data_IF_784646218044
#
_entry.id   IF_784646218044
#
_cell.length_a   1.000
_cell.length_b   1.000
_cell.length_c   1.000
_cell.angle_alpha   90.00
_cell.angle_beta   90.00
_cell.angle_gamma   90.00
#
_symmetry.space_group_name_H-M   'P 1'
#
loop_
_entity.id
_entity.type
_entity.pdbx_description
1 polymer ?
#
# COMPACT_ATOMS: atom_id res chain seq x y z
N UNK A 1 -9.23 2.44 -16.21
CA UNK A 1 -9.86 3.22 -15.10
C UNK A 1 -10.36 1.97 -13.76
N UNK A 2 -10.64 2.50 -12.77
CA UNK A 2 -10.87 1.23 -11.67
C UNK A 2 -12.33 0.86 -11.84
N UNK A 3 -12.22 -0.76 -11.42
CA UNK A 3 -13.63 -1.44 -11.36
C UNK A 3 -13.22 -2.52 -10.59
N UNK A 4 -14.76 -2.79 -10.29
CA UNK A 4 -14.25 -4.10 -9.55
C UNK A 4 -13.62 -5.20 -9.99
N UNK A 5 -13.57 -5.60 -11.37
CA UNK A 5 -12.84 -6.72 -12.27
C UNK A 5 -11.72 -6.55 -12.41
N UNK A 6 -11.09 -4.85 -12.33
CA UNK A 6 -9.95 -4.94 -12.47
C UNK A 6 -9.08 -4.77 -11.06
N UNK A 7 -9.89 -4.50 -10.10
CA UNK A 7 -9.29 -4.81 -8.78
C UNK A 7 -9.07 -6.22 -8.57
N UNK A 8 -9.74 -6.95 -8.92
CA UNK A 8 -9.41 -8.48 -8.82
C UNK A 8 -8.64 -8.81 -9.65
N UNK A 9 -8.61 -8.68 -11.04
CA UNK A 9 -7.10 -8.96 -11.55
C UNK A 9 -5.76 -8.46 -11.19
N UNK A 10 -5.87 -7.32 -10.41
CA UNK A 10 -5.27 -6.88 -9.87
C UNK A 10 -4.57 -7.64 -8.60
N UNK A 11 -5.04 -8.70 -7.78
CA UNK A 11 -5.06 -9.03 -6.72
C UNK A 11 -5.54 -8.52 -5.46
N UNK A 12 -6.32 -7.95 -5.81
CA UNK A 12 -6.92 -7.25 -4.83
C UNK A 12 -7.84 -8.29 -3.83
N UNK A 13 -8.36 -8.47 -2.53
CA UNK A 13 -9.08 -8.89 -1.98
C UNK A 13 -10.29 -7.93 -2.29
N UNK A 14 -11.59 -7.97 -3.00
CA UNK A 14 -11.92 -7.18 -3.16
C UNK A 14 -13.47 -7.20 -2.59
N UNK A 15 -14.12 -8.71 -2.13
CA UNK A 15 -14.77 -9.22 -1.18
C UNK A 15 -14.38 -8.62 0.09
N UNK A 16 -13.73 -8.79 0.94
CA UNK A 16 -13.03 -8.20 2.19
C UNK A 16 -13.19 -6.56 1.54
N UNK A 17 -12.42 -6.10 0.96
CA UNK A 17 -12.65 -4.13 0.95
C UNK A 17 -14.15 -3.83 0.76
N UNK A 18 -14.77 -4.88 -0.10
CA UNK A 18 -16.12 -4.57 -0.11
C UNK A 18 -17.18 -4.42 1.38
N UNK A 19 -16.73 -5.59 2.04
CA UNK A 19 -17.62 -5.75 3.04
C UNK A 19 -17.21 -4.73 4.23
N UNK A 20 -15.72 -4.04 4.06
CA UNK A 20 -15.13 -3.03 4.70
C UNK A 20 -16.17 -1.48 4.44
N UNK A 21 -16.70 -1.77 3.24
CA UNK A 21 -17.05 -0.48 2.69
C UNK A 21 -19.02 -0.62 2.97
N UNK A 22 -19.51 -1.50 3.67
CA UNK A 22 -20.73 -1.82 3.65
C UNK A 22 -21.31 -2.09 2.25
N UNK A 23 -20.66 -2.51 1.71
CA UNK A 23 -20.78 -3.68 0.44
C UNK A 23 -21.18 -2.64 -0.96
N UNK A 24 -20.78 -1.57 -1.17
CA UNK A 24 -20.83 -0.33 -1.58
C UNK A 24 -19.67 0.09 -2.65
N UNK A 25 -20.04 -0.53 -3.81
CA UNK A 25 -19.31 -0.32 -5.21
C UNK A 25 -18.76 0.98 -4.94
N UNK A 26 -19.48 1.84 -5.21
CA UNK A 26 -18.78 3.73 -5.47
C UNK A 26 -18.01 3.70 -4.36
N UNK A 27 -18.88 3.73 -3.33
CA UNK A 27 -17.69 4.25 -2.02
C UNK A 27 -16.24 2.84 -2.31
N UNK A 28 -16.34 2.10 -2.01
CA UNK A 28 -14.70 1.70 -2.29
C UNK A 28 -14.13 2.14 -3.23
N UNK A 29 -14.75 2.25 -4.74
CA UNK A 29 -13.75 2.27 -5.49
C UNK A 29 -13.12 3.59 -5.12
N UNK A 30 -13.95 5.06 -4.63
CA UNK A 30 -13.93 5.90 -4.32
C UNK A 30 -12.30 6.58 -3.62
N UNK A 31 -12.48 5.37 -2.47
CA UNK A 31 -11.33 5.13 -1.56
C UNK A 31 -10.32 4.77 -2.36
N UNK A 32 -10.20 3.53 -2.93
CA UNK A 32 -9.04 2.92 -3.59
C UNK A 32 -8.79 4.03 -4.79
N UNK A 33 -9.64 4.86 -5.16
CA UNK A 33 -8.62 6.06 -6.08
C UNK A 33 -8.21 7.44 -5.17
N UNK A 34 -8.34 7.56 -3.96
CA UNK A 34 -7.94 8.69 -3.25
C UNK A 34 -6.38 7.82 -2.69
N UNK A 35 -6.75 6.71 -2.75
CA UNK A 35 -5.20 5.55 -2.26
C UNK A 35 -4.49 6.14 -3.37
N UNK A 36 -4.46 6.00 -4.49
CA UNK A 36 -3.67 6.44 -5.88
C UNK A 36 -3.06 7.50 -5.47
N UNK A 37 -3.93 8.53 -5.02
CA UNK A 37 -3.27 10.39 -5.17
C UNK A 37 -2.53 10.31 -3.78
N UNK A 38 -2.65 9.27 -3.12
CA UNK A 38 -1.43 9.16 -1.51
C UNK A 38 -0.19 8.90 -2.16
N UNK A 39 0.74 10.29 -1.79
CA UNK A 39 2.32 9.99 -1.56
C UNK A 39 3.32 9.64 -1.18
N UNK A 40 2.60 9.29 -0.13
CA UNK A 40 3.12 8.69 1.49
C UNK A 40 4.20 7.51 0.79
N UNK A 41 4.06 6.76 0.05
CA UNK A 41 5.16 5.80 -0.91
C UNK A 41 6.03 6.20 -1.04
N UNK A 42 6.18 7.51 -1.87
CA UNK A 42 7.54 8.12 -2.16
C UNK A 42 8.36 8.84 -1.23
N UNK A 43 7.38 9.40 0.08
CA UNK A 43 8.08 9.89 1.02
C UNK A 43 8.53 8.54 1.35
N UNK A 44 8.09 7.79 2.18
CA UNK A 44 8.54 6.26 2.60
C UNK A 44 9.95 6.05 2.01
N UNK A 45 9.76 5.95 0.67
CA UNK A 45 11.43 5.80 -0.60
C UNK A 45 12.63 6.99 0.30
N UNK A 46 11.77 8.00 0.19
CA UNK A 46 13.32 9.09 0.63
C UNK A 46 13.50 8.96 2.02
N UNK A 47 12.93 8.62 2.91
CA UNK A 47 13.43 8.24 4.52
C UNK A 47 14.08 7.11 4.65
N UNK A 48 13.75 5.85 3.52
CA UNK A 48 14.81 5.02 3.36
C UNK A 48 15.77 5.08 2.72
N UNK A 49 15.85 6.44 1.86
CA UNK A 49 17.34 6.09 1.86
C UNK A 49 18.15 7.19 1.95
N UNK A 50 17.54 8.28 3.24
CA UNK A 50 18.16 8.88 3.98
C UNK A 50 18.45 8.23 5.72
N UNK A 51 18.32 7.08 5.48
CA UNK A 51 18.18 6.19 6.61
C UNK A 51 17.20 6.73 7.98
N UNK A 52 16.37 7.41 7.60
CA UNK A 52 15.46 7.78 8.70
C UNK A 52 14.69 6.77 9.16
N UNK A 53 15.31 5.98 9.71
CA UNK A 53 14.39 4.55 9.90
C UNK A 53 12.95 4.95 11.27
N UNK A 54 13.27 6.26 12.37
CA UNK A 54 11.62 6.23 12.52
C UNK A 54 10.49 6.86 12.20
N UNK A 55 11.24 8.00 11.11
CA UNK A 55 10.04 8.35 10.19
C UNK A 55 9.25 7.36 9.54
N UNK A 56 10.58 6.43 8.30
CA UNK A 56 9.88 5.13 7.98
C UNK A 56 8.94 4.02 8.25
N UNK A 57 9.07 3.80 9.58
CA UNK A 57 8.58 3.46 10.12
C UNK A 57 6.75 3.63 10.41
N UNK A 58 6.65 5.38 10.72
CA UNK A 58 5.30 5.88 11.31
C UNK A 58 4.91 5.73 9.47
N UNK A 59 5.27 5.72 8.39
CA UNK A 59 5.17 6.19 7.34
C UNK A 59 4.59 4.63 6.60
N UNK A 60 5.12 3.64 6.72
CA UNK A 60 5.39 2.37 6.68
C UNK A 60 4.04 2.08 7.42
N UNK A 61 3.81 2.20 8.69
CA UNK A 61 2.84 1.99 9.33
C UNK A 61 1.65 2.34 8.70
N UNK A 62 1.27 3.74 8.42
CA UNK A 62 0.05 4.04 8.08
C UNK A 62 -0.14 3.73 6.63
N UNK A 63 0.76 3.32 5.64
CA UNK A 63 0.38 2.89 4.36
C UNK A 63 0.18 1.55 5.01
N UNK A 64 0.32 0.64 5.62
CA UNK A 64 -0.09 -0.88 5.86
C UNK A 64 -1.28 -0.71 6.34
N UNK A 65 -1.66 -0.03 7.28
CA UNK A 65 -3.55 0.04 7.46
C UNK A 65 -4.00 0.68 6.29
N UNK A 66 -3.62 1.89 5.42
CA UNK A 66 -4.58 2.37 4.57
C UNK A 66 -4.59 0.75 3.35
N UNK A 67 -3.78 0.34 2.95
CA UNK A 67 -3.90 -0.74 1.75
C UNK A 67 -4.33 -2.15 2.82
N UNK A 68 -4.52 -2.10 3.70
CA UNK A 68 -4.95 -3.52 4.76
C UNK A 68 -6.51 -3.36 4.67
N UNK A 69 -6.76 -2.02 4.85
CA UNK A 69 -8.35 -1.70 5.04
C UNK A 69 -8.93 -1.79 3.94
N UNK A 70 -8.01 -1.31 2.61
CA UNK A 70 -8.73 -1.24 1.06
C UNK A 70 -8.62 -2.78 0.46
N UNK A 71 -8.23 -3.54 1.85
CA UNK A 71 -7.59 -5.62 0.84
C UNK A 71 -6.81 -4.88 -0.24
N UNK A 72 -5.78 -4.41 -0.36
CA UNK A 72 -5.04 -3.70 -1.94
C UNK A 72 -3.84 -5.23 -1.13
N UNK A 73 -4.11 -6.33 -1.38
CA UNK A 73 -2.84 -7.05 -0.83
C UNK A 73 -1.51 -6.89 -1.76
N UNK A 74 -1.52 -7.10 -3.04
CA UNK A 74 -0.28 -7.02 -3.88
C UNK A 74 1.10 -5.61 -3.17
N UNK A 75 0.03 -4.57 -2.62
CA UNK A 75 0.76 -3.66 -1.58
C UNK A 75 0.94 -3.90 -0.20
N UNK A 76 -0.32 -4.50 0.21
CA UNK A 76 0.08 -4.77 1.42
C UNK A 76 1.34 -5.56 2.24
N UNK A 77 1.68 -6.34 1.48
CA UNK A 77 2.45 -7.60 1.64
C UNK A 77 3.71 -6.87 2.06
N UNK A 78 4.61 -6.58 0.69
CA UNK A 78 5.53 -5.83 0.77
C UNK A 78 5.93 -4.28 1.52
N UNK A 79 4.94 -4.10 2.11
CA UNK A 79 4.69 -2.41 2.96
C UNK A 79 4.79 -3.37 4.37
N UNK A 80 3.78 -4.14 4.95
CA UNK A 80 4.10 -5.02 5.94
C UNK A 80 4.91 -5.70 6.06
N UNK A 81 6.14 -6.27 5.48
CA UNK A 81 7.20 -6.65 5.54
C UNK A 81 8.45 -5.88 6.07
N UNK A 82 8.25 -4.38 5.13
CA UNK A 82 9.05 -3.52 5.48
C UNK A 82 8.71 -3.08 7.27
N UNK A 83 7.26 -2.85 7.25
CA UNK A 83 6.49 -2.28 8.78
C UNK A 83 7.36 -3.29 9.90
N UNK A 84 7.34 -4.56 9.64
CA UNK A 84 8.07 -5.58 11.00
C UNK A 84 9.22 -4.81 10.70
N UNK A 85 10.41 -4.70 9.57
CA UNK A 85 11.69 -4.80 10.14
C UNK A 85 11.92 -3.48 10.46
N UNK A 86 11.07 -2.43 9.93
CA UNK A 86 11.23 -0.84 10.60
C UNK A 86 11.00 -0.92 12.36
N UNK A 87 10.08 -1.83 12.52
CA UNK A 87 9.43 -1.82 14.02
C UNK A 87 10.36 -1.58 14.91
N UNK A 88 11.75 -2.58 14.74
CA UNK A 88 12.94 -2.28 15.52
C UNK A 88 13.98 -2.14 14.77
N UNK A 89 13.57 -1.23 13.86
CA UNK A 89 14.14 0.01 13.54
C UNK A 89 15.59 -0.52 12.46
N UNK A 90 15.45 -1.87 11.88
CA UNK A 90 16.71 -2.77 11.65
C UNK A 90 17.31 -2.24 10.40
N UNK A 91 18.55 -2.01 10.21
CA UNK A 91 19.18 -0.93 9.47
C UNK A 91 19.43 -2.11 8.57
N UNK A 92 18.86 -2.35 7.15
CA UNK A 92 19.25 -3.20 6.06
C UNK A 92 18.87 -2.77 4.49
N UNK A 93 18.95 -3.38 3.52
CA UNK A 93 19.08 -2.92 2.14
C UNK A 93 16.88 -3.12 1.86
N UNK A 94 16.44 -1.98 2.13
CA UNK A 94 15.22 -1.81 1.90
C UNK A 94 14.75 -1.80 0.46
N UNK A 95 16.14 -1.84 -0.43
CA UNK A 95 15.36 -1.63 -2.36
C UNK A 95 14.41 -2.96 -2.70
N UNK A 96 14.87 -4.13 -2.73
CA UNK A 96 13.82 -4.44 -2.80
C UNK A 96 12.03 -4.49 -2.66
N UNK A 97 11.68 -4.19 -1.11
CA UNK A 97 11.03 -4.11 -0.69
C UNK A 97 10.36 -3.17 -1.37
N UNK A 98 10.86 -2.02 -1.43
CA UNK A 98 10.02 -0.54 -1.57
C UNK A 98 10.27 -0.90 -3.30
N UNK A 99 10.39 -1.51 -4.19
CA UNK A 99 10.71 -1.76 -5.31
C UNK A 99 9.45 -2.76 -5.62
N UNK A 100 8.97 -3.18 -4.89
CA UNK A 100 8.02 -4.44 -5.25
C UNK A 100 6.80 -3.20 -4.86
N UNK A 101 6.82 -2.69 -3.97
CA UNK A 101 5.73 -2.07 -3.33
C UNK A 101 5.40 -1.03 -4.78
N UNK A 102 6.44 -0.30 -5.23
CA UNK A 102 6.39 0.44 -6.52
C UNK A 102 5.74 0.28 -7.54
N UNK A 103 6.06 -1.01 -7.91
CA UNK A 103 5.72 -1.79 -9.24
C UNK A 103 4.01 -2.28 -9.16
N UNK A 104 3.77 -2.98 -7.81
CA UNK A 104 2.16 -3.05 -7.42
C UNK A 104 1.79 -1.33 -7.30
N UNK A 105 1.94 -1.15 -7.08
CA UNK A 105 1.37 0.60 -7.31
C UNK A 105 1.52 1.56 -9.01
N UNK A 106 2.27 1.16 -9.16
CA UNK A 106 1.76 1.62 -10.83
C UNK A 106 1.13 0.53 -11.72
N UNK A 107 0.95 -0.56 -11.33
CA UNK A 107 0.08 -1.24 -11.93
C UNK A 107 -1.78 -0.86 -11.27
N UNK A 108 -1.17 -0.82 -10.12
CA UNK A 108 -2.30 -0.35 -9.43
C UNK A 108 -3.10 0.85 -10.36
N UNK A 109 -2.59 2.14 -10.49
CA UNK A 109 -2.42 3.42 -11.22
C UNK A 109 -2.99 3.05 -12.53
N UNK A 110 -2.21 1.92 -13.38
CA UNK A 110 -2.81 1.57 -14.81
C UNK A 110 -4.19 1.20 -15.18
N UNK A 111 -4.71 0.81 -14.35
CA UNK A 111 -5.62 -0.03 -14.37
C UNK A 111 -7.22 0.92 -14.49
#
# INVERSE_FOLDING_TARGET
MLTIDSLRSFGADVDEGLMRCMNKEDFYLMLVGKALDDQRLTVLERQLSEKDLDGAFETAHALKGLYATLALTPLTVPVSEMTELLRTRTDTDYSEYISCAKEQFEKLCAL
#
